data_IF_187927124840
#
_entry.id   IF_187927124840
#
_cell.length_a   1.000
_cell.length_b   1.000
_cell.length_c   1.000
_cell.angle_alpha   90.00
_cell.angle_beta   90.00
_cell.angle_gamma   90.00
#
_symmetry.space_group_name_H-M   'P 1'
#
loop_
_entity.id
_entity.type
_entity.pdbx_description
1 polymer ?
#
# COMPACT_ATOMS: atom_id res chain seq x y z
N UNK A 1 0.91 -74.15 43.35
CA UNK A 1 1.19 -73.11 43.64
C UNK A 1 1.13 -72.52 42.34
N UNK A 2 0.24 -71.75 42.03
CA UNK A 2 0.16 -71.16 40.74
C UNK A 2 0.44 -69.88 40.81
N UNK A 3 1.18 -69.19 40.35
CA UNK A 3 1.83 -67.78 40.24
C UNK A 3 0.68 -67.28 39.05
N UNK A 4 0.59 -65.65 39.56
CA UNK A 4 -0.09 -65.19 37.98
C UNK A 4 0.26 -63.80 38.11
N UNK A 5 0.76 -63.40 37.11
CA UNK A 5 1.39 -62.96 35.92
C UNK A 5 0.73 -61.41 35.76
N UNK A 6 0.59 -60.49 36.40
CA UNK A 6 -0.21 -59.12 36.32
C UNK A 6 0.51 -58.44 35.25
N UNK A 7 0.18 -58.39 33.64
CA UNK A 7 0.95 -57.41 32.84
C UNK A 7 -0.12 -55.69 33.37
N UNK A 8 0.92 -54.93 33.58
CA UNK A 8 0.57 -53.62 33.87
C UNK A 8 0.72 -53.03 32.05
N UNK A 9 -0.35 -52.30 31.33
CA UNK A 9 -0.06 -51.84 30.13
C UNK A 9 -0.59 -50.57 30.49
N UNK A 10 1.09 -50.01 29.86
CA UNK A 10 0.93 -48.19 30.20
C UNK A 10 0.43 -47.95 28.95
N UNK A 11 -0.83 -47.31 29.07
CA UNK A 11 -0.74 -46.58 28.17
C UNK A 11 -0.56 -44.76 27.70
N UNK A 12 0.78 -44.76 27.05
CA UNK A 12 0.83 -43.39 26.51
C UNK A 12 0.14 -42.78 25.80
N UNK A 13 -0.63 -41.70 25.92
CA UNK A 13 -1.16 -40.82 25.43
C UNK A 13 -0.40 -39.94 24.66
N UNK A 14 -0.62 -40.01 23.62
CA UNK A 14 0.12 -38.74 22.88
C UNK A 14 -0.88 -37.32 22.57
N UNK A 15 -0.71 -36.46 23.68
CA UNK A 15 -1.03 -35.20 23.60
C UNK A 15 -0.67 -34.58 22.54
N UNK A 16 -1.78 -34.36 21.32
CA UNK A 16 -1.15 -33.80 20.03
C UNK A 16 -1.69 -32.11 20.32
N UNK A 17 -0.68 -31.42 20.65
CA UNK A 17 -0.02 -29.68 20.25
C UNK A 17 -0.75 -29.54 18.81
N UNK A 18 -1.85 -28.95 19.00
CA UNK A 18 -2.58 -28.13 17.88
C UNK A 18 -1.67 -27.01 17.78
N UNK A 19 -0.66 -26.49 17.06
CA UNK A 19 -0.21 -25.42 16.31
C UNK A 19 -1.39 -24.08 16.48
N UNK A 20 -1.01 -23.61 17.62
CA UNK A 20 -1.96 -22.23 17.40
C UNK A 20 -1.35 -20.60 16.44
N UNK A 21 -2.45 -21.26 15.51
CA UNK A 21 -2.39 -20.32 14.53
C UNK A 21 -2.48 -18.53 14.98
N UNK A 22 -1.39 -17.98 15.47
CA UNK A 22 -1.31 -16.62 15.83
C UNK A 22 -2.11 -15.98 14.72
N UNK A 23 -3.06 -15.60 15.08
CA UNK A 23 -4.28 -14.30 14.18
C UNK A 23 -3.47 -13.08 14.37
N UNK A 24 -2.79 -12.50 12.84
CA UNK A 24 -2.01 -11.81 12.95
C UNK A 24 -2.73 -10.17 13.26
N UNK A 25 -2.49 -9.62 14.02
CA UNK A 25 -3.43 -8.78 14.19
C UNK A 25 -3.70 -7.72 13.06
N UNK A 26 -4.99 -7.15 13.13
CA UNK A 26 -5.58 -6.13 12.00
C UNK A 26 -4.78 -4.86 11.74
N UNK A 27 -3.80 -4.59 13.14
CA UNK A 27 -2.64 -3.39 12.93
C UNK A 27 -1.29 -3.97 12.38
N UNK A 28 -1.58 -5.27 11.89
CA UNK A 28 0.03 -5.64 11.00
C UNK A 28 -0.25 -6.26 9.58
N UNK A 29 -1.16 -6.15 9.35
CA UNK A 29 -2.09 -6.41 8.01
C UNK A 29 -1.65 -5.43 6.85
N UNK A 30 -0.78 -5.59 5.21
CA UNK A 30 -1.11 -4.89 4.79
C UNK A 30 -1.76 -4.08 4.29
N UNK A 31 -1.58 -2.26 4.09
CA UNK A 31 -2.65 -1.22 4.01
C UNK A 31 -2.72 -0.55 2.27
N UNK A 32 -3.64 -0.78 1.91
CA UNK A 32 -3.94 -0.58 0.78
C UNK A 32 -4.83 0.69 0.13
N UNK A 33 -4.06 1.89 -0.53
CA UNK A 33 -4.54 2.62 -0.90
C UNK A 33 -4.60 3.19 -2.50
N UNK A 34 -5.52 3.37 -2.96
CA UNK A 34 -5.59 3.84 -4.43
C UNK A 34 -5.62 5.33 -4.30
N UNK A 35 -4.78 6.41 -5.20
CA UNK A 35 -4.94 7.49 -5.35
C UNK A 35 -5.28 7.70 -7.07
N UNK A 36 -6.14 8.23 -6.75
CA UNK A 36 -6.72 9.19 -8.03
C UNK A 36 -6.78 9.92 -9.17
N UNK A 37 -6.07 10.73 -9.58
CA UNK A 37 -5.94 11.81 -10.75
C UNK A 37 -6.58 12.10 -11.82
N UNK A 38 -7.62 13.27 -11.92
CA UNK A 38 -8.51 13.99 -12.88
C UNK A 38 -7.68 14.99 -13.44
N UNK A 39 -7.13 15.14 -14.56
CA UNK A 39 -6.35 16.59 -15.06
C UNK A 39 -7.20 16.99 -16.13
N UNK A 40 -7.09 18.25 -16.26
CA UNK A 40 -7.87 19.08 -17.32
C UNK A 40 -7.67 18.42 -18.74
N UNK A 41 -8.42 18.52 -19.52
CA UNK A 41 -8.60 18.19 -20.76
C UNK A 41 -7.28 18.35 -21.33
N UNK A 42 -6.18 17.77 -22.12
CA UNK A 42 -4.88 18.07 -22.88
C UNK A 42 -3.40 17.99 -21.48
N UNK A 43 -3.96 18.03 -20.14
CA UNK A 43 -2.98 18.41 -19.66
C UNK A 43 -2.49 17.08 -18.77
N UNK A 44 -2.85 15.74 -19.01
CA UNK A 44 -2.85 14.67 -18.61
C UNK A 44 -0.87 14.00 -18.44
N UNK A 45 -0.38 14.22 -19.83
CA UNK A 45 0.94 13.96 -20.06
C UNK A 45 1.86 14.78 -19.41
N UNK A 46 1.33 16.25 -19.44
CA UNK A 46 2.28 17.18 -18.12
C UNK A 46 2.22 16.46 -16.78
N UNK A 47 0.87 16.22 -16.30
CA UNK A 47 0.75 15.70 -15.30
C UNK A 47 2.06 14.55 -15.01
N UNK A 48 1.79 13.34 -15.80
CA UNK A 48 2.56 12.45 -15.95
C UNK A 48 3.95 13.04 -15.89
N UNK A 49 4.41 14.02 -16.31
CA UNK A 49 6.00 13.71 -16.56
C UNK A 49 5.93 14.68 -15.47
N UNK A 50 5.71 15.80 -14.72
CA UNK A 50 5.61 16.15 -13.50
C UNK A 50 5.88 14.94 -12.41
N UNK A 51 4.39 14.37 -11.98
CA UNK A 51 4.60 12.98 -11.47
C UNK A 51 5.78 12.27 -11.24
N UNK A 52 6.52 11.83 -12.46
CA UNK A 52 7.63 10.95 -12.62
C UNK A 52 8.59 11.66 -12.03
N UNK A 53 8.80 13.13 -12.49
CA UNK A 53 10.07 13.83 -12.36
C UNK A 53 9.97 14.49 -10.73
N UNK A 54 8.80 14.66 -9.78
CA UNK A 54 8.70 15.06 -8.50
C UNK A 54 8.31 14.34 -7.55
N UNK A 55 7.32 13.73 -7.63
CA UNK A 55 6.53 12.72 -6.77
C UNK A 55 6.56 11.13 -6.45
N UNK A 56 6.87 10.67 -7.76
CA UNK A 56 7.55 9.41 -7.77
C UNK A 56 8.77 9.03 -6.83
N UNK A 57 9.47 9.90 -6.72
CA UNK A 57 11.29 9.34 -6.44
C UNK A 57 10.79 9.43 -5.32
N UNK A 58 10.28 10.26 -4.37
CA UNK A 58 9.72 10.00 -2.85
C UNK A 58 9.28 9.02 -2.61
N UNK A 59 8.04 8.59 -3.34
CA UNK A 59 7.13 7.03 -3.07
C UNK A 59 8.09 5.68 -3.67
N UNK A 60 9.45 5.70 -4.53
CA UNK A 60 10.29 4.95 -4.66
C UNK A 60 11.12 4.89 -2.84
N UNK A 61 11.54 6.37 -2.55
CA UNK A 61 11.95 6.50 -1.36
C UNK A 61 11.94 5.18 -0.02
N UNK A 62 10.39 5.58 0.02
CA UNK A 62 9.80 5.31 1.06
C UNK A 62 9.27 3.25 0.76
N UNK A 63 9.31 2.94 -0.63
CA UNK A 63 10.09 1.85 -0.92
C UNK A 63 10.67 1.11 -0.14
N UNK A 64 12.20 2.03 -0.09
CA UNK A 64 13.50 1.56 0.13
C UNK A 64 13.46 1.79 1.76
N UNK A 65 12.57 2.63 2.54
CA UNK A 65 12.63 2.68 3.67
C UNK A 65 11.40 1.18 3.94
N UNK A 66 11.12 0.58 3.45
CA UNK A 66 10.11 -0.55 3.81
C UNK A 66 8.24 -0.13 4.27
N UNK A 67 8.49 1.31 4.45
CA UNK A 67 7.30 1.83 4.25
C UNK A 67 6.18 1.57 3.72
N UNK A 68 6.38 1.40 2.27
CA UNK A 68 5.33 0.66 1.34
C UNK A 68 6.54 -0.26 0.72
N UNK A 69 5.12 -1.71 0.27
CA UNK A 69 5.63 -2.77 -0.02
C UNK A 69 5.57 -2.49 -1.66
N UNK A 70 4.75 -1.43 -2.14
CA UNK A 70 4.40 -1.84 -3.51
C UNK A 70 4.16 -0.58 -3.95
N UNK A 71 4.36 0.09 -4.92
CA UNK A 71 3.68 1.15 -5.82
C UNK A 71 3.78 1.13 -7.61
N UNK A 72 2.63 1.40 -7.82
CA UNK A 72 2.36 1.53 -9.23
C UNK A 72 1.72 2.35 -9.69
N UNK A 73 1.21 2.55 -11.17
CA UNK A 73 0.37 3.15 -11.61
C UNK A 73 -0.28 2.65 -12.41
N UNK A 74 -1.55 2.93 -13.09
CA UNK A 74 -2.46 2.39 -13.97
C UNK A 74 -2.78 3.80 -14.67
N UNK A 75 -3.61 3.56 -16.12
CA UNK A 75 -4.41 4.63 -17.23
C UNK A 75 -5.62 3.52 -17.20
N UNK A 76 -6.66 4.31 -17.75
CA UNK A 76 -7.47 3.49 -18.11
C UNK A 76 -7.80 3.10 -19.63
N UNK A 77 -7.93 2.17 -20.17
CA UNK A 77 -7.31 1.99 -21.66
C UNK A 77 -8.18 2.40 -22.67
N UNK A 78 -9.62 2.64 -22.19
CA UNK A 78 -10.58 3.31 -22.13
C UNK A 78 -11.14 4.36 -21.95
N UNK A 79 -11.87 5.35 -22.50
CA UNK A 79 -12.14 6.50 -22.08
C UNK A 79 -13.47 6.61 -21.45
N UNK A 80 -13.68 7.10 -20.14
CA UNK A 80 -15.07 7.01 -19.45
C UNK A 80 -15.98 8.65 -19.99
N UNK A 81 -17.02 8.59 -19.00
CA UNK A 81 -17.95 9.95 -19.02
C UNK A 81 -17.28 10.94 -18.66
N UNK A 82 -17.12 12.19 -18.70
CA UNK A 82 -16.59 13.04 -18.01
C UNK A 82 -16.66 12.72 -16.42
N UNK A 83 -18.58 12.28 -16.03
CA UNK A 83 -18.46 12.37 -14.50
C UNK A 83 -17.36 11.34 -14.02
N UNK A 84 -17.49 10.10 -14.73
CA UNK A 84 -16.29 8.68 -14.12
C UNK A 84 -15.26 9.07 -14.40
N UNK A 85 -14.83 9.49 -15.23
CA UNK A 85 -13.37 9.44 -15.93
C UNK A 85 -12.35 9.84 -14.71
N UNK A 86 -11.14 9.06 -14.63
CA UNK A 86 -9.90 9.70 -14.04
C UNK A 86 -8.60 8.69 -15.18
N UNK A 87 -7.70 9.93 -15.21
CA UNK A 87 -6.78 9.40 -16.54
C UNK A 87 -5.44 8.87 -15.79
N UNK A 88 -5.02 9.24 -14.22
CA UNK A 88 -4.26 8.07 -13.57
C UNK A 88 -4.77 7.73 -12.26
N UNK A 89 -4.19 6.25 -11.73
CA UNK A 89 -4.44 5.67 -10.58
C UNK A 89 -3.36 5.20 -9.79
N UNK A 90 -2.66 5.54 -8.88
CA UNK A 90 -1.94 4.85 -8.28
C UNK A 90 -2.20 4.19 -7.41
N UNK A 91 -1.54 3.18 -6.60
CA UNK A 91 -1.91 1.93 -5.81
C UNK A 91 -0.83 2.45 -5.11
N UNK A 92 -1.23 1.93 -3.33
CA UNK A 92 0.39 2.09 -3.00
C UNK A 92 -0.23 0.68 -2.21
N UNK A 93 0.42 -0.34 -1.71
CA UNK A 93 0.46 -1.16 -0.70
C UNK A 93 1.36 -0.77 0.46
N UNK A 94 1.01 -0.08 1.70
CA UNK A 94 1.86 0.00 2.69
C UNK A 94 1.80 -0.65 3.42
N UNK A 95 3.34 -1.32 4.49
CA UNK A 95 3.68 -2.62 5.09
C UNK A 95 2.48 -2.48 6.18
N UNK A 96 1.85 -2.00 6.95
CA UNK A 96 0.34 -1.95 7.85
C UNK A 96 -0.17 -0.39 7.56
N UNK A 97 -1.37 -0.14 8.29
CA UNK A 97 -1.97 1.58 8.34
C UNK A 97 -1.49 2.09 9.02
N UNK A 98 -0.41 1.78 10.18
CA UNK A 98 0.61 2.60 10.97
C UNK A 98 2.30 3.18 9.97
N UNK A 99 2.17 2.61 8.90
CA UNK A 99 3.34 2.81 8.25
C UNK A 99 2.34 3.61 6.73
N UNK A 100 1.18 3.70 6.74
CA UNK A 100 0.47 4.58 5.42
C UNK A 100 -0.06 5.89 6.79
N UNK A 101 -0.11 6.23 7.80
CA UNK A 101 -0.51 7.39 8.80
C UNK A 101 0.31 8.23 9.79
N UNK A 102 0.96 7.44 9.94
CA UNK A 102 2.47 7.79 11.00
C UNK A 102 2.85 8.93 10.43
N UNK A 103 3.28 9.95 11.30
CA UNK A 103 4.58 10.83 10.82
C UNK A 103 6.30 10.09 10.56
N UNK A 104 6.42 10.91 9.12
CA UNK A 104 7.62 10.60 9.04
C UNK A 104 8.60 11.62 8.70
N UNK A 105 10.10 11.76 8.43
CA UNK A 105 10.37 13.00 7.90
C UNK A 105 10.54 12.98 6.22
N UNK A 106 8.97 13.26 5.37
CA UNK A 106 9.29 13.89 4.39
C UNK A 106 10.22 14.49 3.80
N UNK A 107 9.93 15.75 4.94
CA UNK A 107 10.25 17.24 4.27
C UNK A 107 12.31 17.10 4.05
N UNK A 108 12.98 16.37 4.94
CA UNK A 108 14.33 16.08 4.94
C UNK A 108 14.61 15.03 3.99
N UNK A 109 13.99 14.30 3.02
CA UNK A 109 13.86 13.14 1.72
C UNK A 109 13.39 14.53 0.95
N UNK A 110 12.78 15.09 0.88
CA UNK A 110 12.71 15.81 -0.43
C UNK A 110 13.53 17.03 -0.40
N UNK A 111 13.92 17.45 0.08
CA UNK A 111 15.39 18.42 0.29
C UNK A 111 16.59 17.48 -0.35
N UNK A 112 16.89 16.50 0.18
CA UNK A 112 17.48 15.43 -0.37
C UNK A 112 17.53 15.33 -1.69
N UNK A 113 16.44 14.53 -2.37
CA UNK A 113 16.39 14.28 -3.77
C UNK A 113 16.38 15.96 -4.72
N UNK A 114 15.45 16.76 -3.83
CA UNK A 114 15.53 18.35 -4.43
C UNK A 114 16.03 19.34 -4.15
N UNK A 115 17.80 19.02 -4.40
CA UNK A 115 18.33 20.80 -3.91
C UNK A 115 18.05 21.78 -4.09
N UNK A 116 17.30 22.29 -5.67
CA UNK A 116 16.71 23.51 -6.34
C UNK A 116 15.48 22.89 -5.48
N UNK A 117 14.80 23.81 -4.27
CA UNK A 117 13.83 23.42 -4.30
C UNK A 117 12.48 24.32 -4.56
N UNK A 118 12.60 25.59 -4.70
CA UNK A 118 12.20 26.79 -5.77
C UNK A 118 11.74 26.03 -6.84
N UNK A 119 12.44 25.27 -7.87
CA UNK A 119 11.60 24.71 -8.69
C UNK A 119 10.87 23.69 -8.42
N UNK A 120 11.34 23.02 -7.37
CA UNK A 120 10.64 21.38 -6.91
C UNK A 120 8.76 21.93 -6.55
N UNK A 121 8.77 23.50 -5.72
CA UNK A 121 7.93 23.31 -5.44
C UNK A 121 7.03 24.32 -6.08
N UNK A 122 7.71 25.16 -7.52
CA UNK A 122 6.56 25.74 -8.47
C UNK A 122 6.20 24.14 -9.01
N UNK A 123 6.86 23.08 -9.31
CA UNK A 123 6.65 22.22 -10.64
C UNK A 123 5.77 20.96 -9.65
N UNK A 124 5.44 21.43 -8.34
CA UNK A 124 4.59 20.61 -7.74
C UNK A 124 3.45 21.30 -7.59
N UNK A 125 3.41 22.78 -7.19
CA UNK A 125 2.33 23.42 -7.33
C UNK A 125 1.31 23.65 -8.88
N UNK A 126 2.52 23.21 -9.99
CA UNK A 126 1.88 23.26 -10.95
C UNK A 126 1.09 21.99 -11.35
N UNK A 127 1.51 21.19 -10.63
CA UNK A 127 0.95 19.55 -10.44
C UNK A 127 -0.69 19.59 -10.15
N UNK A 128 -0.60 20.18 -9.24
CA UNK A 128 -2.03 19.97 -8.69
C UNK A 128 -2.82 21.04 -9.26
N UNK A 129 -2.52 22.36 -10.12
CA UNK A 129 -3.08 23.37 -10.68
C UNK A 129 -3.48 22.47 -11.99
N UNK A 130 -2.90 21.75 -12.51
CA UNK A 130 -3.64 20.94 -13.64
C UNK A 130 -4.45 19.97 -13.23
N UNK A 131 -4.93 19.66 -12.00
CA UNK A 131 -5.93 18.25 -11.90
C UNK A 131 -6.96 19.14 -11.69
N UNK A 132 -8.18 18.82 -12.20
CA UNK A 132 -9.62 18.56 -11.67
C UNK A 132 -10.15 18.36 -10.41
N UNK A 133 -9.95 16.82 -10.70
CA UNK A 133 -9.86 16.33 -9.51
C UNK A 133 -8.65 15.30 -8.86
N UNK A 134 -9.23 15.56 -7.40
CA UNK A 134 -7.59 14.50 -6.63
C UNK A 134 -8.67 13.41 -5.61
N UNK A 135 -9.01 12.39 -5.67
CA UNK A 135 -9.01 11.44 -4.60
C UNK A 135 -8.61 10.31 -3.85
N UNK A 136 -8.61 9.82 -2.67
CA UNK A 136 -8.05 8.98 -2.41
C UNK A 136 -8.82 7.34 -1.86
N UNK A 137 -8.94 6.66 -1.87
CA UNK A 137 -9.41 5.42 -1.45
C UNK A 137 -8.87 4.30 -0.68
N UNK A 138 -8.80 4.09 0.54
CA UNK A 138 -8.76 2.71 1.41
C UNK A 138 -9.26 1.84 0.65
N UNK A 139 -8.78 0.73 0.58
CA UNK A 139 -9.01 -0.70 -0.40
C UNK A 139 -8.95 -1.45 1.12
N UNK A 140 -10.07 -2.62 0.92
CA UNK A 140 -10.29 -3.90 1.55
C UNK A 140 -10.54 -4.47 0.76
N UNK A 141 -9.89 -5.79 0.45
CA UNK A 141 -9.92 -7.26 -0.20
C UNK A 141 -11.40 -7.75 0.42
N UNK A 142 -11.99 -8.49 -0.23
CA UNK A 142 -13.33 -9.05 0.48
C UNK A 142 -12.47 -10.74 -0.31
N UNK A 143 -12.55 -11.35 0.68
CA UNK A 143 -12.42 -12.95 0.25
C UNK A 143 -14.07 -13.79 -0.11
N UNK A 144 -14.36 -13.92 -1.38
CA UNK A 144 -15.35 -14.18 -1.95
C UNK A 144 -15.60 -16.17 -1.19
N UNK A 145 -14.57 -16.26 -0.64
CA UNK A 145 -14.67 -17.68 -0.48
C UNK A 145 -15.38 -18.25 0.23
N UNK A 146 -15.27 -17.16 1.67
CA UNK A 146 -15.73 -17.71 3.25
C UNK A 146 -17.02 -17.24 2.94
N UNK A 147 -17.95 -17.95 3.40
CA UNK A 147 -19.68 -17.73 3.49
C UNK A 147 -19.58 -17.25 5.26
#
# INVERSE_FOLDING_TARGET
>A
MKRLLLAFVLAIGTLAVAPLAQAQSAADQPFTVEYYYKAKWGSADEFLRLFKKNHYPLLKKQVEMGRMLKVWMDTPRYHSTEDGRWDYRVTIIFRNSSAANDPFDEEGIKRQLYPDQETYQKEEQRRFEILLAHWDLPIKSVDLTVK
#
